data_IF_341990215297
#
_entry.id   IF_341990215297
#
_cell.length_a   1.000
_cell.length_b   1.000
_cell.length_c   1.000
_cell.angle_alpha   90.00
_cell.angle_beta   90.00
_cell.angle_gamma   90.00
#
_symmetry.space_group_name_H-M   'P 1'
#
loop_
_entity.id
_entity.type
_entity.pdbx_description
1 polymer ?
#
# COMPACT_ATOMS: atom_id res chain seq x y z
N UNK A 1 0.45 0.30 11.87
CA UNK A 1 0.73 1.97 12.36
C UNK A 1 -0.11 2.34 12.76
N UNK A 2 -1.46 2.28 12.96
CA UNK A 2 -2.37 2.93 13.24
C UNK A 2 -3.47 4.42 12.92
N UNK A 3 -2.41 4.54 11.14
CA UNK A 3 -2.60 5.54 9.88
C UNK A 3 -4.31 5.66 9.45
N UNK A 4 -4.77 4.42 9.44
CA UNK A 4 -5.93 3.90 8.58
C UNK A 4 -6.03 3.85 7.12
N UNK A 5 -4.34 3.64 6.54
CA UNK A 5 -3.95 3.82 5.44
C UNK A 5 -2.48 3.11 5.52
N UNK A 6 -1.85 2.87 3.72
CA UNK A 6 -0.98 1.96 3.90
C UNK A 6 -0.35 2.06 2.47
N UNK A 7 0.81 2.47 2.57
CA UNK A 7 1.57 2.76 1.22
C UNK A 7 1.88 1.60 0.30
N UNK A 8 1.07 1.41 -0.86
CA UNK A 8 1.57 0.10 -1.60
C UNK A 8 2.45 1.11 -2.85
N UNK A 9 2.81 0.46 -3.48
CA UNK A 9 3.59 0.22 -4.84
C UNK A 9 2.52 0.66 -5.68
N UNK A 10 2.50 1.01 -6.45
CA UNK A 10 1.78 1.76 -7.79
C UNK A 10 2.48 1.12 -9.23
N UNK A 11 1.59 -0.44 -9.48
CA UNK A 11 2.27 -1.08 -10.33
C UNK A 11 2.00 -0.06 -12.26
N UNK A 12 1.06 1.10 -12.29
CA UNK A 12 1.24 1.72 -13.06
C UNK A 12 2.06 2.40 -13.10
N UNK A 13 2.52 3.03 -12.40
CA UNK A 13 3.47 3.95 -12.13
C UNK A 13 4.84 3.08 -12.75
N UNK A 14 5.02 1.51 -11.99
CA UNK A 14 6.21 1.71 -12.38
C UNK A 14 6.47 0.95 -13.78
N UNK A 15 5.03 0.28 -14.59
CA UNK A 15 5.01 0.01 -15.60
C UNK A 15 4.27 1.24 -16.55
N UNK A 16 4.41 2.57 -16.56
CA UNK A 16 3.48 3.35 -17.15
C UNK A 16 3.20 3.05 -18.42
N UNK A 17 4.06 2.51 -19.04
CA UNK A 17 3.86 2.35 -21.12
C UNK A 17 4.43 1.08 -21.00
N UNK A 18 3.47 0.67 -21.89
CA UNK A 18 3.42 -1.18 -21.73
C UNK A 18 3.52 -1.46 -23.43
N UNK A 19 3.51 -0.16 -24.41
CA UNK A 19 3.95 -0.11 -25.67
C UNK A 19 5.68 -0.48 -25.51
N UNK A 20 6.66 0.04 -24.61
CA UNK A 20 7.61 -0.30 -24.58
C UNK A 20 7.96 -1.69 -24.18
N UNK A 21 9.53 -1.58 -24.10
CA UNK A 21 10.41 -3.13 -23.99
C UNK A 21 10.69 -2.35 -22.55
N UNK A 22 11.63 -3.42 -21.94
CA UNK A 22 12.02 -3.48 -20.43
C UNK A 22 13.75 -3.05 -21.23
N UNK A 23 13.93 -3.48 -22.20
CA UNK A 23 15.13 -2.48 -22.92
C UNK A 23 15.50 -1.03 -23.18
N UNK A 24 13.82 -0.35 -23.68
CA UNK A 24 13.64 0.70 -24.07
C UNK A 24 13.17 1.60 -22.62
N UNK A 25 13.08 1.11 -21.42
CA UNK A 25 12.68 1.45 -19.94
C UNK A 25 11.05 1.63 -19.62
N UNK A 26 10.86 0.36 -19.92
CA UNK A 26 8.90 0.60 -19.48
C UNK A 26 9.45 0.00 -17.88
N UNK A 27 10.38 -0.49 -17.50
CA UNK A 27 10.04 -0.65 -16.11
C UNK A 27 10.80 0.79 -15.70
N UNK A 28 9.68 1.63 -15.05
CA UNK A 28 10.55 3.31 -14.86
C UNK A 28 11.40 3.38 -13.75
N UNK A 29 10.90 2.58 -12.98
CA UNK A 29 12.44 2.24 -12.23
C UNK A 29 13.42 1.98 -12.09
N UNK A 30 13.92 0.98 -13.50
CA UNK A 30 15.79 0.73 -13.65
C UNK A 30 16.02 2.00 -14.74
N UNK A 31 14.49 2.39 -15.57
CA UNK A 31 14.83 3.35 -16.59
C UNK A 31 15.53 2.35 -17.90
N UNK A 32 16.36 2.67 -18.46
CA UNK A 32 16.63 2.31 -20.46
C UNK A 32 18.00 1.13 -19.86
N UNK A 33 17.72 0.42 -20.52
CA UNK A 33 18.64 -0.98 -20.16
C UNK A 33 20.23 -0.24 -19.83
N UNK A 34 21.11 -0.87 -18.85
CA UNK A 34 22.48 -0.69 -18.35
C UNK A 34 22.73 -1.78 -18.24
N UNK A 35 24.24 -2.43 -18.05
CA UNK A 35 24.51 -3.70 -17.85
C UNK A 35 24.95 -3.80 -16.52
N UNK A 36 23.66 -3.99 -16.12
CA UNK A 36 23.62 -4.49 -14.41
C UNK A 36 22.92 -5.67 -14.22
N UNK A 37 23.32 -6.07 -13.35
CA UNK A 37 22.76 -7.60 -12.98
C UNK A 37 21.07 -7.42 -13.11
N UNK A 38 20.72 -6.39 -12.24
CA UNK A 38 19.17 -6.79 -12.65
C UNK A 38 18.63 -6.96 -13.54
N UNK A 39 19.05 -5.84 -15.13
CA UNK A 39 18.23 -6.64 -16.22
C UNK A 39 19.34 -8.22 -16.72
N UNK A 40 20.19 -8.57 -16.39
CA UNK A 40 20.78 -9.96 -16.56
C UNK A 40 19.10 -11.45 -16.04
N UNK A 41 19.04 -10.97 -14.69
CA UNK A 41 17.87 -11.18 -13.89
C UNK A 41 16.77 -11.35 -14.59
N UNK A 42 16.16 -10.10 -14.84
CA UNK A 42 14.90 -10.23 -15.88
C UNK A 42 15.14 -10.78 -17.27
N UNK A 43 16.64 -10.69 -17.83
CA UNK A 43 16.53 -11.17 -19.09
C UNK A 43 16.34 -12.86 -19.09
N UNK A 44 17.25 -13.11 -17.84
CA UNK A 44 16.84 -14.57 -18.03
C UNK A 44 15.50 -15.34 -17.36
N UNK A 45 15.17 -14.33 -16.52
CA UNK A 45 13.32 -14.76 -16.35
C UNK A 45 12.47 -14.81 -17.85
N UNK A 46 12.83 -13.62 -18.80
CA UNK A 46 11.91 -13.79 -20.19
C UNK A 46 12.57 -14.95 -20.77
N UNK A 47 13.69 -15.51 -20.38
CA UNK A 47 14.18 -16.47 -21.92
C UNK A 47 13.03 -18.07 -21.27
N UNK A 48 12.27 -17.84 -20.48
CA UNK A 48 11.67 -18.70 -19.97
C UNK A 48 10.03 -18.71 -20.54
N UNK A 49 10.29 -17.67 -21.10
CA UNK A 49 8.62 -17.10 -21.94
C UNK A 49 8.85 -16.90 -23.52
N UNK A 50 10.31 -17.48 -23.94
CA UNK A 50 10.68 -17.33 -25.11
C UNK A 50 10.30 -15.53 -25.82
N UNK A 51 10.75 -15.21 -24.78
CA UNK A 51 11.00 -13.39 -24.91
C UNK A 51 12.34 -12.87 -24.24
N UNK A 52 12.45 -11.72 -24.31
CA UNK A 52 13.65 -11.33 -24.30
C UNK A 52 13.72 -9.59 -23.37
N UNK A 53 14.52 -8.91 -23.04
CA UNK A 53 14.58 -7.24 -22.78
C UNK A 53 13.74 -6.43 -24.07
N UNK A 54 13.70 -6.89 -25.62
CA UNK A 54 13.34 -6.28 -26.15
C UNK A 54 11.66 -6.37 -26.51
N UNK A 55 11.55 -7.59 -26.25
CA UNK A 55 9.70 -8.14 -26.18
C UNK A 55 9.17 -6.80 -25.55
N UNK A 56 8.49 -5.99 -26.06
CA UNK A 56 7.62 -5.37 -25.45
C UNK A 56 6.44 -5.72 -24.58
N UNK A 57 6.52 -4.98 -23.31
CA UNK A 57 5.33 -5.22 -21.79
C UNK A 57 4.41 -6.22 -22.66
N UNK A 58 3.35 -5.28 -23.38
CA UNK A 58 1.95 -5.72 -23.80
C UNK A 58 2.16 -6.42 -24.70
N UNK A 59 3.28 -7.56 -25.01
CA UNK A 59 3.25 -8.82 -26.05
C UNK A 59 3.55 -9.89 -24.74
N UNK A 60 4.02 -9.63 -23.61
CA UNK A 60 4.65 -10.47 -22.49
C UNK A 60 3.30 -10.95 -22.27
N UNK A 61 3.04 -12.66 -21.56
CA UNK A 61 2.29 -13.08 -20.84
C UNK A 61 1.95 -12.67 -19.25
N UNK A 62 0.88 -12.50 -18.65
CA UNK A 62 0.85 -11.43 -17.80
C UNK A 62 1.35 -12.24 -16.78
N UNK A 63 1.82 -13.74 -16.66
CA UNK A 63 2.70 -14.34 -15.48
C UNK A 63 4.23 -13.78 -15.95
N UNK A 64 4.79 -13.54 -16.51
CA UNK A 64 6.21 -12.85 -16.96
C UNK A 64 6.36 -11.66 -16.38
N UNK A 65 5.25 -10.99 -16.52
CA UNK A 65 5.08 -9.35 -15.58
C UNK A 65 4.89 -9.30 -14.62
N UNK A 66 4.35 -10.34 -14.02
CA UNK A 66 4.14 -10.57 -12.50
C UNK A 66 5.30 -11.32 -11.80
N UNK A 67 6.43 -12.03 -12.30
CA UNK A 67 7.54 -12.16 -12.06
C UNK A 67 8.27 -11.09 -12.23
N UNK A 68 8.17 -10.26 -13.21
CA UNK A 68 9.03 -9.00 -13.20
C UNK A 68 8.98 -8.03 -12.23
N UNK A 69 7.57 -8.01 -11.64
CA UNK A 69 6.70 -7.08 -10.36
C UNK A 69 7.19 -7.73 -8.93
N UNK A 70 6.87 -8.84 -9.21
CA UNK A 70 6.87 -9.28 -7.31
C UNK A 70 7.81 -10.47 -7.33
N UNK A 71 9.16 -11.01 -8.36
CA UNK A 71 10.14 -11.79 -7.89
C UNK A 71 9.15 -13.26 -8.52
N UNK A 72 10.25 -14.71 -8.57
CA UNK A 72 10.27 -16.14 -9.27
C UNK A 72 10.83 -16.61 -7.85
N UNK A 73 10.06 -17.60 -7.48
CA UNK A 73 10.49 -18.77 -6.53
C UNK A 73 11.50 -19.45 -7.02
N UNK A 74 11.62 -19.69 -8.16
CA UNK A 74 12.83 -20.56 -9.11
C UNK A 74 13.84 -19.67 -9.30
N UNK A 75 15.30 -20.27 -9.03
CA UNK A 75 16.51 -19.87 -9.30
C UNK A 75 16.52 -19.45 -10.47
N UNK A 76 17.28 -18.18 -11.27
CA UNK A 76 17.23 -17.77 -12.20
C UNK A 76 19.12 -18.28 -12.58
N UNK A 77 19.16 -18.87 -13.86
CA UNK A 77 20.46 -18.95 -14.37
C UNK A 77 21.32 -18.06 -14.79
N UNK A 78 22.20 -17.45 -14.33
CA UNK A 78 23.13 -16.19 -14.87
C UNK A 78 23.84 -16.52 -15.64
N UNK A 79 24.16 -16.27 -17.00
CA UNK A 79 25.50 -16.95 -17.55
C UNK A 79 26.55 -16.54 -17.05
N UNK A 80 27.41 -17.10 -16.84
CA UNK A 80 29.05 -16.76 -17.15
C UNK A 80 29.86 -15.74 -17.48
N UNK A 81 29.83 -15.99 -18.46
CA UNK A 81 29.45 -14.63 -19.58
C UNK A 81 30.03 -13.29 -19.29
N UNK A 82 28.78 -13.57 -18.63
CA UNK A 82 27.67 -11.92 -18.29
C UNK A 82 28.50 -11.49 -17.00
N UNK A 83 29.23 -12.64 -16.06
CA UNK A 83 29.66 -12.04 -14.83
C UNK A 83 30.85 -12.26 -14.75
N UNK A 84 31.69 -12.44 -15.75
CA UNK A 84 32.62 -12.76 -15.19
C UNK A 84 33.55 -14.19 -14.84
N UNK A 85 32.54 -15.13 -14.51
CA UNK A 85 33.06 -15.97 -13.57
C UNK A 85 33.24 -17.41 -14.45
N UNK A 86 33.92 -17.95 -13.43
CA UNK A 86 34.21 -19.83 -14.22
C UNK A 86 33.20 -20.67 -14.39
N UNK A 87 31.47 -20.53 -13.50
CA UNK A 87 30.68 -21.02 -13.37
C UNK A 87 29.57 -20.30 -13.37
N UNK A 88 28.34 -21.05 -14.26
CA UNK A 88 27.02 -20.33 -13.80
C UNK A 88 26.51 -19.91 -12.64
N UNK A 89 26.27 -18.71 -12.32
CA UNK A 89 25.44 -18.24 -11.27
C UNK A 89 23.77 -18.46 -11.27
N UNK A 90 23.85 -19.27 -10.03
CA UNK A 90 21.90 -19.19 -9.67
C UNK A 90 21.35 -18.35 -8.44
N UNK A 91 20.70 -16.99 -8.68
CA UNK A 91 20.02 -16.28 -8.17
C UNK A 91 18.73 -16.87 -8.01
N UNK A 92 17.59 -16.30 -7.11
CA UNK A 92 16.36 -15.67 -6.71
C UNK A 92 16.52 -14.24 -7.04
N UNK A 93 15.02 -14.18 -8.13
CA UNK A 93 15.00 -12.77 -8.15
C UNK A 93 14.11 -12.29 -6.80
N UNK A 94 13.46 -11.41 -6.63
CA UNK A 94 12.76 -10.90 -5.49
C UNK A 94 12.03 -9.60 -6.20
N UNK A 95 12.13 -9.48 -7.35
CA UNK A 95 10.80 -8.36 -8.29
C UNK A 95 11.31 -7.06 -7.93
N UNK A 96 10.75 -6.48 -8.54
CA UNK A 96 10.78 -4.85 -8.69
C UNK A 96 10.17 -4.13 -7.63
N UNK A 97 9.32 -4.53 -7.31
CA UNK A 97 8.32 -4.02 -5.88
C UNK A 97 9.36 -4.43 -4.57
N UNK A 98 9.59 -5.25 -4.28
CA UNK A 98 10.19 -5.51 -3.34
C UNK A 98 11.91 -4.12 -3.41
N UNK A 99 12.45 -4.06 -4.14
CA UNK A 99 13.60 -3.62 -4.92
C UNK A 99 12.84 -2.27 -4.64
N UNK A 100 11.90 -1.46 -5.01
CA UNK A 100 11.07 -0.19 -4.66
C UNK A 100 11.17 0.12 -2.97
N UNK A 101 10.56 -1.44 -2.48
CA UNK A 101 10.23 -1.30 -0.73
C UNK A 101 11.71 -1.12 -0.03
N UNK A 102 12.12 -1.80 -0.38
CA UNK A 102 14.23 -1.82 0.11
C UNK A 102 14.05 -0.49 0.30
N UNK A 103 13.74 0.80 -0.48
CA UNK A 103 14.38 1.67 -0.72
C UNK A 103 13.77 2.72 -0.05
N UNK A 104 12.72 2.32 0.18
CA UNK A 104 11.37 2.67 1.36
C UNK A 104 12.08 2.45 3.03
N UNK A 105 12.48 1.46 2.64
CA UNK A 105 13.06 1.55 4.17
C UNK A 105 13.83 2.65 5.00
N UNK A 106 13.88 2.18 6.69
CA UNK A 106 14.56 3.75 7.26
C UNK A 106 16.03 3.66 6.74
N UNK A 107 16.70 2.63 6.61
CA UNK A 107 18.05 2.59 6.61
C UNK A 107 18.54 3.05 5.25
N UNK A 108 17.90 3.58 3.75
CA UNK A 108 18.07 3.36 3.06
C UNK A 108 18.27 5.36 2.70
N UNK A 109 19.39 5.64 2.17
CA UNK A 109 19.22 7.32 2.02
C UNK A 109 18.17 8.14 1.72
N UNK A 110 18.30 9.36 2.45
CA UNK A 110 17.09 10.36 1.78
C UNK A 110 16.55 10.21 0.18
N UNK A 111 17.99 9.95 -0.38
CA UNK A 111 17.38 10.11 -1.71
C UNK A 111 17.25 9.34 -2.36
N UNK A 112 17.09 7.97 -1.99
CA UNK A 112 16.93 6.41 -2.14
C UNK A 112 15.09 6.32 -2.17
N UNK A 113 15.15 7.02 -0.83
CA UNK A 113 13.51 7.18 0.15
C UNK A 113 12.74 8.18 -1.10
N UNK A 114 13.32 9.20 -1.40
CA UNK A 114 12.41 10.36 -1.83
C UNK A 114 12.02 9.71 -3.61
N UNK A 115 13.28 8.72 -4.21
CA UNK A 115 12.94 8.34 -4.95
C UNK A 115 11.89 7.00 -5.33
N UNK A 116 12.02 6.18 -4.21
CA UNK A 116 10.62 5.25 -4.12
C UNK A 116 9.37 5.93 -3.88
N UNK A 117 9.20 6.61 -3.21
CA UNK A 117 7.82 7.99 -3.12
C UNK A 117 7.26 7.72 -4.21
N UNK A 118 8.31 8.52 -5.22
CA UNK A 118 7.36 8.82 -6.55
C UNK A 118 6.53 7.33 -7.23
N UNK A 119 6.85 6.00 -6.84
CA UNK A 119 6.55 4.57 -7.27
C UNK A 119 5.26 4.55 -5.96
N UNK A 120 4.89 4.85 -5.12
CA UNK A 120 3.94 4.42 -4.05
C UNK A 120 2.43 4.94 -4.32
N UNK A 121 1.56 4.66 -3.87
CA UNK A 121 0.19 5.62 -3.63
C UNK A 121 -0.29 4.54 -2.41
N UNK A 122 -1.30 5.85 -2.20
CA UNK A 122 -1.90 5.71 -0.66
C UNK A 122 -2.79 4.92 -0.82
N UNK A 123 -3.23 3.91 -0.02
CA UNK A 123 -5.10 3.36 -0.14
C UNK A 123 -5.61 2.70 1.53
N UNK A 124 -6.67 2.28 1.11
CA UNK A 124 -7.17 2.18 2.41
C UNK A 124 -6.41 1.01 3.04
N UNK A 125 -6.39 0.75 4.31
CA UNK A 125 -5.97 0.05 5.20
C UNK A 125 -6.62 -1.23 4.94
N UNK A 126 -6.34 -2.24 4.51
CA UNK A 126 -7.29 -3.70 4.35
C UNK A 126 -7.70 -4.36 5.20
N UNK A 127 -7.27 -4.27 6.61
CA UNK A 127 -7.15 -4.84 8.05
C UNK A 127 -8.00 -3.77 8.72
N UNK A 128 -7.79 -2.39 8.84
CA UNK A 128 -8.68 -1.52 9.62
C UNK A 128 -9.83 -0.66 8.82
N UNK A 129 -9.42 -1.04 7.64
CA UNK A 129 -10.48 -0.14 6.55
C UNK A 129 -10.79 1.05 6.91
N UNK A 130 -9.57 1.77 7.21
CA UNK A 130 -9.80 3.25 7.72
C UNK A 130 -9.84 3.60 8.89
N UNK A 131 -10.52 2.59 9.56
CA UNK A 131 -11.21 2.78 11.53
C UNK A 131 -9.49 3.09 12.18
N UNK A 132 -8.18 3.13 11.75
CA UNK A 132 -7.47 3.49 12.57
C UNK A 132 -7.15 2.72 14.16
N UNK A 133 -8.09 1.64 14.07
CA UNK A 133 -8.60 0.73 15.40
C UNK A 133 -8.67 -0.69 14.76
N UNK A 134 -8.05 -1.31 15.95
CA UNK A 134 -8.02 -2.90 15.87
C UNK A 134 -9.82 -3.58 16.16
N UNK A 135 -9.52 -4.72 15.70
CA UNK A 135 -10.59 -5.41 15.29
C UNK A 135 -11.52 -5.88 16.91
N UNK A 136 -10.87 -6.22 17.99
CA UNK A 136 -11.59 -6.14 19.18
C UNK A 136 -12.12 -4.40 19.80
N UNK A 137 -11.37 -3.47 19.38
CA UNK A 137 -11.74 -2.01 19.53
C UNK A 137 -13.28 -1.60 18.82
N UNK A 138 -13.62 -2.51 17.52
CA UNK A 138 -14.42 -2.07 16.92
C UNK A 138 -15.89 -2.64 17.35
N UNK A 139 -15.46 -3.57 18.32
CA UNK A 139 -16.68 -4.64 18.87
C UNK A 139 -17.43 -3.73 19.70
N UNK A 140 -17.06 -3.03 20.54
CA UNK A 140 -17.31 -2.16 21.71
C UNK A 140 -18.63 -1.19 20.99
N UNK A 141 -20.17 -1.41 21.36
CA UNK A 141 -20.94 -0.52 20.52
C UNK A 141 -21.20 0.29 21.83
N UNK A 142 -22.29 1.16 21.20
CA UNK A 142 -22.74 2.05 21.79
C UNK A 142 -24.48 2.08 21.14
N UNK A 143 -25.33 1.67 21.67
CA UNK A 143 -26.45 1.21 21.04
C UNK A 143 -26.08 0.33 20.25
N UNK A 144 -26.62 1.26 18.34
CA UNK A 144 -25.92 0.15 17.44
C UNK A 144 -24.56 0.55 16.65
N UNK A 145 -24.00 1.63 16.89
CA UNK A 145 -22.67 2.14 16.51
C UNK A 145 -21.70 1.81 17.56
N UNK A 146 -20.03 1.91 16.59
CA UNK A 146 -18.80 1.58 17.18
C UNK A 146 -18.50 2.88 17.11
N UNK A 147 -17.14 3.18 17.97
CA UNK A 147 -16.34 4.43 17.88
C UNK A 147 -15.70 4.92 16.84
N UNK A 148 -15.62 4.29 15.46
CA UNK A 148 -15.34 4.65 13.69
C UNK A 148 -16.67 5.11 13.31
N UNK A 149 -17.45 4.63 13.61
CA UNK A 149 -18.92 4.44 13.03
C UNK A 149 -19.35 6.44 13.37
N UNK A 150 -19.55 6.62 14.58
CA UNK A 150 -19.45 7.61 15.45
C UNK A 150 -18.61 8.82 15.32
N UNK A 151 -17.31 8.34 14.75
CA UNK A 151 -16.27 9.44 14.24
C UNK A 151 -16.32 9.74 12.81
N UNK A 152 -17.21 9.07 11.88
CA UNK A 152 -17.54 9.08 10.64
C UNK A 152 -18.59 9.79 10.44
N UNK A 153 -19.63 9.91 11.53
CA UNK A 153 -21.05 11.00 11.01
C UNK A 153 -20.33 12.31 10.81
N UNK A 154 -21.25 12.97 9.93
CA UNK A 154 -21.66 14.14 10.32
C UNK A 154 -21.64 15.46 11.35
N UNK A 155 -21.24 16.01 11.35
CA UNK A 155 -21.19 16.71 12.76
C UNK A 155 -22.93 16.89 13.51
N UNK A 156 -23.81 17.04 12.54
CA UNK A 156 -25.23 17.67 12.70
C UNK A 156 -25.75 16.22 13.18
N UNK A 157 -25.34 15.00 12.05
CA UNK A 157 -25.83 13.90 12.45
C UNK A 157 -25.24 13.16 13.89
N UNK A 158 -24.27 13.68 14.10
CA UNK A 158 -23.60 12.76 15.33
C UNK A 158 -23.92 13.43 16.62
N UNK A 159 -24.46 15.16 16.88
CA UNK A 159 -24.77 15.73 17.32
C UNK A 159 -26.53 15.08 17.77
N UNK A 160 -27.62 15.10 16.50
CA UNK A 160 -28.68 14.16 16.88
C UNK A 160 -29.10 13.50 17.77
N UNK A 161 -27.58 12.46 17.25
CA UNK A 161 -27.64 10.57 17.86
C UNK A 161 -27.33 11.01 19.21
N UNK A 162 -25.97 11.71 19.61
CA UNK A 162 -25.78 12.26 21.10
C UNK A 162 -27.35 12.89 21.87
N UNK A 163 -27.80 13.28 21.38
CA UNK A 163 -28.49 13.90 21.86
C UNK A 163 -29.96 12.76 22.39
N UNK A 164 -30.15 11.48 22.10
CA UNK A 164 -31.17 10.72 21.92
C UNK A 164 -30.68 9.00 22.47
N UNK A 165 -28.85 9.01 22.37
CA UNK A 165 -28.60 8.15 22.63
C UNK A 165 -29.05 7.65 24.13
N UNK A 166 -28.94 8.19 24.88
CA UNK A 166 -29.49 8.25 26.89
C UNK A 166 -30.90 7.49 26.34
N UNK A 167 -31.83 7.44 25.80
CA UNK A 167 -33.15 6.60 25.48
C UNK A 167 -32.52 5.17 25.29
N UNK A 168 -31.37 5.43 24.74
CA UNK A 168 -31.28 3.34 24.51
C UNK A 168 -29.81 2.86 25.81
N UNK A 169 -29.97 3.42 27.03
CA UNK A 169 -29.11 3.33 27.88
C UNK A 169 -29.82 3.02 28.74
N UNK A 170 -29.20 1.75 29.91
CA UNK A 170 -29.29 1.19 31.11
C UNK A 170 -29.56 2.12 32.41
N UNK A 171 -30.16 2.14 33.34
CA UNK A 171 -29.88 2.99 33.97
C UNK A 171 -28.43 3.48 34.81
N UNK A 172 -27.94 2.79 35.01
CA UNK A 172 -26.31 2.27 35.14
C UNK A 172 -25.20 2.90 34.56
N UNK A 173 -25.56 2.94 32.95
CA UNK A 173 -24.94 3.45 32.12
C UNK A 173 -25.20 4.47 31.52
N UNK A 174 -26.91 5.43 31.65
CA UNK A 174 -27.10 6.92 31.97
C UNK A 174 -26.47 7.27 33.07
N UNK A 175 -26.22 7.36 34.41
CA UNK A 175 -25.57 7.54 35.42
C UNK A 175 -24.06 7.77 34.94
N UNK A 176 -23.20 6.64 34.27
CA UNK A 176 -21.81 6.87 34.18
C UNK A 176 -21.93 7.66 32.75
N UNK A 177 -22.69 7.86 31.76
CA UNK A 177 -22.40 8.71 30.39
C UNK A 177 -22.80 10.09 30.87
N UNK A 178 -23.76 10.09 31.84
CA UNK A 178 -24.27 11.75 31.62
C UNK A 178 -23.33 13.03 31.78
N UNK A 179 -22.23 13.01 32.08
CA UNK A 179 -21.23 14.16 32.47
C UNK A 179 -20.67 14.21 30.80
N UNK A 180 -20.29 12.66 30.86
CA UNK A 180 -19.83 12.96 29.11
C UNK A 180 -20.13 12.94 28.04
N UNK A 181 -21.76 12.88 27.94
CA UNK A 181 -22.82 13.13 27.10
C UNK A 181 -23.06 14.37 27.14
N UNK A 182 -22.67 15.20 27.99
CA UNK A 182 -23.21 16.84 28.56
C UNK A 182 -22.19 17.71 27.86
N UNK A 183 -20.81 17.25 28.54
CA UNK A 183 -19.60 17.78 27.58
C UNK A 183 -19.77 17.36 26.20
N UNK A 184 -19.77 16.37 25.44
CA UNK A 184 -19.80 16.46 24.18
C UNK A 184 -20.50 17.25 23.71
N UNK A 185 -22.31 17.13 23.84
CA UNK A 185 -23.10 17.91 23.54
C UNK A 185 -22.52 19.27 23.33
N UNK A 186 -22.37 20.02 24.57
CA UNK A 186 -21.63 21.40 24.84
C UNK A 186 -20.78 21.35 23.31
N UNK A 187 -19.52 20.61 22.88
CA UNK A 187 -18.49 21.38 22.03
C UNK A 187 -18.85 20.92 21.41
N UNK A 188 -20.11 19.67 20.70
CA UNK A 188 -20.68 19.88 19.24
C UNK A 188 -21.39 20.77 18.90
N UNK A 189 -22.24 21.16 19.98
CA UNK A 189 -23.12 22.71 19.49
C UNK A 189 -22.17 23.83 18.90
N UNK A 190 -21.03 23.84 20.18
CA UNK A 190 -20.32 24.74 19.85
C UNK A 190 -19.74 24.72 18.21
N UNK A 191 -19.30 23.54 17.58
CA UNK A 191 -18.93 23.48 16.46
C UNK A 191 -20.27 23.71 15.38
N UNK A 192 -21.03 23.51 15.71
CA UNK A 192 -22.24 23.94 14.57
C UNK A 192 -22.52 25.54 14.47
N UNK A 193 -22.18 25.97 15.86
CA UNK A 193 -22.52 27.51 16.05
C UNK A 193 -21.80 28.14 15.34
N UNK A 194 -20.55 27.71 15.35
CA UNK A 194 -19.41 28.13 14.43
C UNK A 194 -19.71 27.96 13.06
N UNK A 195 -20.15 27.30 12.30
CA UNK A 195 -21.22 27.04 11.22
C UNK A 195 -19.50 26.00 10.53
N UNK A 196 -19.59 25.07 11.07
CA UNK A 196 -18.86 23.60 10.66
C UNK A 196 -19.46 22.47 10.53
#
# INVERSE_FOLDING_TARGET
>A
KGLGYVNLIDVDKVIPDRSLSVYEGAVAPLGKYKNAMIFWQIDALLERYEATLKTPVSELPEDAINEILYGSDERLKIKSSLIHATSDYFVVYEGIVKYIQMMQEKDASATAQKWAEQFAKTDVCPECKGARLNKEALHFRLHDKNIYQLASMDINELYDWVLHVEDFLEEKQRIIASEILKEIRTRLKFLLDVGL
#
